data_IF_110839460074
#
_entry.id   IF_110839460074
#
_cell.length_a   1.000
_cell.length_b   1.000
_cell.length_c   1.000
_cell.angle_alpha   90.00
_cell.angle_beta   90.00
_cell.angle_gamma   90.00
#
_symmetry.space_group_name_H-M   'P 1'
#
loop_
_entity.id
_entity.type
_entity.pdbx_description
1 polymer ?
#
# COMPACT_ATOMS: atom_id res chain seq x y z
N UNK A 1 13.08 -19.93 2.19
CA UNK A 1 12.86 -19.17 2.68
C UNK A 1 11.22 -18.54 2.47
N UNK A 2 10.35 -18.26 2.71
CA UNK A 2 9.17 -17.56 2.57
C UNK A 2 9.71 -16.23 3.33
N UNK A 3 9.33 -15.08 2.54
CA UNK A 3 9.33 -14.02 3.21
C UNK A 3 8.03 -13.47 2.79
N UNK A 4 7.11 -13.13 3.80
CA UNK A 4 5.87 -12.37 3.71
C UNK A 4 5.71 -11.26 2.94
N UNK A 5 4.84 -11.21 1.83
CA UNK A 5 4.96 -9.69 1.35
C UNK A 5 4.47 -8.63 2.26
N UNK A 6 5.25 -7.12 1.96
CA UNK A 6 4.63 -6.29 3.01
C UNK A 6 3.26 -5.49 2.33
N UNK A 7 3.40 -5.30 0.99
CA UNK A 7 2.41 -4.40 -0.10
C UNK A 7 2.61 -5.63 -1.64
N UNK A 8 1.33 -5.47 -2.11
CA UNK A 8 0.87 -5.99 -3.26
C UNK A 8 0.13 -5.04 -3.97
N UNK A 9 0.85 -4.79 -5.00
CA UNK A 9 0.35 -4.03 -6.31
C UNK A 9 -0.77 -4.45 -6.67
N UNK A 10 -1.72 -5.13 -7.12
CA UNK A 10 -2.49 -6.41 -7.41
C UNK A 10 -3.51 -5.75 -8.71
N UNK A 11 -3.58 -4.30 -9.17
CA UNK A 11 -3.73 -4.04 -10.71
C UNK A 11 -2.68 -2.74 -10.90
N UNK A 12 -2.88 -2.05 -12.28
CA UNK A 12 -1.94 -0.68 -12.68
C UNK A 12 -2.69 -0.28 -13.55
N UNK A 13 -4.17 -0.73 -13.50
CA UNK A 13 -5.19 -0.14 -14.28
C UNK A 13 -6.82 0.03 -13.37
N UNK A 14 -5.96 0.60 -12.15
CA UNK A 14 -7.43 0.86 -11.10
C UNK A 14 -8.12 1.97 -11.84
N UNK A 15 -9.38 2.52 -11.21
CA UNK A 15 -9.81 4.18 -11.35
C UNK A 15 -10.66 4.76 -9.99
N UNK A 16 -9.76 5.74 -9.41
CA UNK A 16 -10.04 6.31 -8.87
C UNK A 16 -10.95 7.67 -8.77
N UNK A 17 -12.03 7.78 -7.99
CA UNK A 17 -12.71 9.40 -8.11
C UNK A 17 -11.82 10.67 -8.38
N UNK A 18 -11.45 11.50 -9.09
CA UNK A 18 -10.60 12.64 -9.06
C UNK A 18 -9.34 12.25 -10.23
N UNK A 19 -9.07 10.98 -10.40
CA UNK A 19 -7.95 10.49 -11.25
C UNK A 19 -8.29 10.15 -12.55
N UNK A 20 -7.53 11.30 -13.85
CA UNK A 20 -8.31 10.77 -14.94
C UNK A 20 -7.66 9.76 -15.69
N UNK A 21 -6.37 9.15 -15.11
CA UNK A 21 -5.68 7.86 -15.91
C UNK A 21 -6.13 6.56 -15.18
N UNK A 22 -5.43 6.01 -15.57
CA UNK A 22 -5.50 4.32 -14.75
C UNK A 22 -4.30 4.47 -13.36
N UNK A 23 -4.95 4.18 -12.25
CA UNK A 23 -3.92 3.79 -11.13
C UNK A 23 -3.67 3.07 -10.67
N UNK A 24 -2.44 2.48 -9.87
CA UNK A 24 -2.06 1.42 -9.31
C UNK A 24 -2.03 1.39 -8.28
N UNK A 25 -3.22 0.30 -7.87
CA UNK A 25 -3.63 -0.07 -6.90
C UNK A 25 -2.77 -1.29 -5.67
N UNK A 26 -2.70 -0.92 -4.17
CA UNK A 26 -1.79 -1.59 -3.95
C UNK A 26 -2.37 -1.87 -2.58
N UNK A 27 -2.49 -3.31 -2.08
CA UNK A 27 -2.83 -3.43 -0.17
C UNK A 27 -1.37 -3.76 0.38
N UNK A 28 -2.10 -3.46 1.42
CA UNK A 28 -1.12 -3.36 2.65
C UNK A 28 -1.13 -4.92 3.25
N UNK A 29 -0.22 -5.46 3.82
CA UNK A 29 -0.54 -7.13 4.41
C UNK A 29 -0.40 -7.01 6.01
N UNK A 30 -1.90 -6.33 6.26
CA UNK A 30 -2.18 -6.10 7.83
C UNK A 30 -3.30 -5.23 7.82
N UNK A 31 -4.09 -4.92 9.33
CA UNK A 31 -4.61 -4.20 9.67
C UNK A 31 -4.37 -2.99 10.03
N UNK A 32 -5.41 -2.01 9.82
CA UNK A 32 -5.00 -0.63 9.52
C UNK A 32 -4.13 -0.23 11.24
N UNK A 33 -4.63 -0.85 12.33
CA UNK A 33 -3.60 -0.97 13.36
C UNK A 33 -2.45 -0.92 13.05
N UNK A 34 -1.76 -1.79 12.54
CA UNK A 34 -0.53 -2.76 11.70
C UNK A 34 -0.04 -1.67 10.72
N UNK A 35 -0.79 -0.99 9.85
CA UNK A 35 -0.36 -0.02 8.91
C UNK A 35 -0.09 1.55 9.69
N UNK A 36 -0.43 1.83 10.95
CA UNK A 36 -0.44 3.08 11.61
C UNK A 36 0.76 2.84 12.43
N UNK A 37 1.24 1.32 12.49
CA UNK A 37 2.64 1.03 13.09
C UNK A 37 3.61 1.19 12.54
N UNK A 38 3.53 0.51 10.87
CA UNK A 38 4.24 0.72 10.16
C UNK A 38 4.61 2.26 9.49
N UNK A 39 3.80 2.73 9.60
CA UNK A 39 3.92 4.42 9.37
C UNK A 39 4.89 4.99 10.33
N UNK A 40 4.81 4.55 12.03
CA UNK A 40 5.48 5.20 12.37
C UNK A 40 6.92 4.56 12.36
N UNK A 41 7.47 3.41 12.11
CA UNK A 41 8.40 3.18 11.88
C UNK A 41 9.57 3.41 10.24
N UNK A 42 8.60 3.10 9.71
CA UNK A 42 9.00 3.39 8.09
C UNK A 42 8.78 5.08 7.51
N UNK A 43 7.69 5.54 7.96
CA UNK A 43 7.18 6.89 7.23
C UNK A 43 8.49 7.41 6.99
N UNK A 44 8.59 8.64 6.70
CA UNK A 44 9.79 9.15 6.39
C UNK A 44 10.25 9.80 7.61
N UNK A 45 10.97 9.77 8.00
CA UNK A 45 11.87 10.10 9.52
C UNK A 45 11.62 12.30 8.62
N UNK A 46 11.04 13.39 9.16
CA UNK A 46 10.66 14.34 8.68
C UNK A 46 12.31 14.45 8.65
#
# INVERSE_FOLDING_TARGET
RNRPWTFWQYTATGRVPGIGGDVDRNAFQGSAKEWTRWLKQHGLKG
#
